data_IF_084479253556
#
_entry.id   IF_084479253556
#
_cell.length_a   1.000
_cell.length_b   1.000
_cell.length_c   1.000
_cell.angle_alpha   90.00
_cell.angle_beta   90.00
_cell.angle_gamma   90.00
#
_symmetry.space_group_name_H-M   'P 1'
#
loop_
_entity.id
_entity.type
_entity.pdbx_description
1 polymer ?
#
# COMPACT_ATOMS: atom_id res chain seq x y z
N UNK A 1 -21.26 -19.37 65.96
CA UNK A 1 -20.80 -18.04 65.22
C UNK A 1 -19.92 -18.93 63.99
N UNK A 2 -20.33 -19.41 62.87
CA UNK A 2 -19.18 -19.56 61.80
C UNK A 2 -18.29 -19.04 61.22
N UNK A 3 -17.01 -19.50 60.94
CA UNK A 3 -15.79 -19.02 60.41
C UNK A 3 -15.89 -18.85 58.75
N UNK A 4 -15.65 -17.43 58.58
CA UNK A 4 -15.64 -17.20 56.90
C UNK A 4 -14.47 -17.92 56.44
N UNK A 5 -14.55 -19.05 55.29
CA UNK A 5 -13.41 -19.53 55.46
C UNK A 5 -13.02 -18.58 54.25
N UNK A 6 -12.39 -18.05 53.61
CA UNK A 6 -11.48 -17.46 52.66
C UNK A 6 -11.44 -18.81 51.30
N UNK A 7 -11.98 -18.59 50.67
CA UNK A 7 -11.77 -19.22 49.33
C UNK A 7 -10.48 -18.57 48.51
N UNK A 8 -8.79 -19.42 48.72
CA UNK A 8 -7.82 -19.06 47.60
C UNK A 8 -8.38 -19.32 46.49
N UNK A 9 -8.18 -18.23 45.20
CA UNK A 9 -8.65 -18.24 43.95
C UNK A 9 -7.30 -20.09 43.19
N UNK A 10 -8.69 -21.20 42.58
CA UNK A 10 -7.99 -21.72 41.97
C UNK A 10 -7.40 -21.60 40.91
N UNK A 11 -5.95 -22.37 40.69
CA UNK A 11 -4.82 -22.25 40.24
C UNK A 11 -5.53 -22.03 38.56
N UNK A 12 -6.78 -22.90 37.83
CA UNK A 12 -7.36 -22.37 36.33
C UNK A 12 -7.66 -21.13 36.81
N UNK A 13 -8.30 -19.89 37.66
CA UNK A 13 -8.47 -18.95 37.39
C UNK A 13 -7.33 -18.01 37.48
N UNK A 14 -6.08 -18.18 37.45
CA UNK A 14 -4.73 -17.75 37.36
C UNK A 14 -4.25 -18.18 36.19
N UNK A 15 -4.63 -19.23 35.49
CA UNK A 15 -3.58 -19.48 34.24
C UNK A 15 -4.53 -18.78 33.32
N UNK A 16 -6.19 -18.83 33.35
CA UNK A 16 -6.68 -18.21 32.58
C UNK A 16 -6.96 -16.85 32.55
N UNK A 17 -6.52 -15.52 33.67
CA UNK A 17 -6.16 -14.40 33.90
C UNK A 17 -4.76 -14.10 33.13
N UNK A 18 -3.81 -14.93 32.91
CA UNK A 18 -2.23 -14.78 32.37
C UNK A 18 -2.71 -15.36 31.19
N UNK A 19 -3.69 -15.99 30.49
CA UNK A 19 -3.76 -16.31 29.11
C UNK A 19 -4.50 -15.05 28.52
N UNK A 20 -5.47 -14.11 28.93
CA UNK A 20 -6.13 -13.11 28.83
C UNK A 20 -5.26 -11.76 28.82
N UNK A 21 -4.38 -11.78 29.33
CA UNK A 21 -3.20 -10.88 29.46
C UNK A 21 -2.51 -11.08 28.52
N UNK A 22 -1.92 -12.01 27.88
CA UNK A 22 -1.07 -12.14 26.94
C UNK A 22 -1.55 -12.25 25.56
N UNK A 23 -2.73 -12.80 25.45
CA UNK A 23 -3.95 -12.33 23.86
C UNK A 23 -3.82 -11.15 23.85
N UNK A 24 -3.88 -9.77 25.43
CA UNK A 24 -4.30 -8.98 24.61
C UNK A 24 -2.79 -7.71 24.34
N UNK A 25 -1.53 -8.63 25.21
CA UNK A 25 -0.45 -8.32 24.49
C UNK A 25 0.02 -8.63 22.99
N UNK A 26 -0.29 -9.38 22.60
CA UNK A 26 -0.30 -10.15 21.21
C UNK A 26 -1.36 -9.21 20.55
N UNK A 27 -2.85 -8.86 20.74
CA UNK A 27 -3.57 -7.83 19.93
C UNK A 27 -2.71 -6.63 19.90
N UNK A 28 -2.00 -5.95 20.86
CA UNK A 28 -1.45 -4.65 21.42
C UNK A 28 -0.35 -4.62 19.88
N UNK A 29 0.56 -5.86 20.13
CA UNK A 29 2.03 -6.01 18.85
C UNK A 29 1.51 -6.13 17.67
N UNK A 30 0.46 -6.90 17.56
CA UNK A 30 -0.46 -7.19 15.92
C UNK A 30 -0.64 -5.68 15.30
N UNK A 31 -1.41 -4.93 16.52
CA UNK A 31 -2.09 -3.61 15.99
C UNK A 31 -0.83 -2.82 15.71
N UNK A 32 0.38 -2.29 16.58
CA UNK A 32 1.09 -1.83 16.31
C UNK A 32 2.33 -2.47 15.21
N UNK A 33 2.40 -3.99 15.05
CA UNK A 33 2.96 -3.69 13.37
C UNK A 33 2.13 -3.38 12.64
N UNK A 34 0.54 -3.24 12.06
CA UNK A 34 -0.13 -3.06 11.70
C UNK A 34 -0.36 -1.75 11.61
N UNK A 35 -0.06 -0.46 13.07
CA UNK A 35 0.20 0.56 12.52
C UNK A 35 1.10 1.32 11.98
N UNK A 36 2.01 0.62 12.44
CA UNK A 36 3.69 0.95 11.63
C UNK A 36 3.70 0.09 10.01
N UNK A 37 2.63 -0.46 9.47
CA UNK A 37 2.79 -0.61 8.41
C UNK A 37 2.34 0.62 7.49
N UNK A 38 1.00 1.14 8.20
CA UNK A 38 0.66 2.12 7.61
C UNK A 38 1.23 3.65 7.56
N UNK A 39 2.37 3.55 8.61
CA UNK A 39 3.07 4.98 9.52
C UNK A 39 4.15 5.20 7.93
N UNK A 40 4.64 3.51 7.24
CA UNK A 40 5.77 4.19 6.82
C UNK A 40 5.91 3.87 5.08
N UNK A 41 4.86 3.90 4.80
CA UNK A 41 4.39 3.99 3.22
C UNK A 41 3.46 5.41 2.82
N UNK A 42 4.66 6.13 2.49
CA UNK A 42 4.15 7.83 1.91
C UNK A 42 4.43 8.05 0.56
N UNK A 43 3.66 6.61 -0.50
CA UNK A 43 3.22 6.89 -1.50
C UNK A 43 2.06 8.14 -1.76
N UNK A 44 2.74 9.19 -2.18
CA UNK A 44 1.71 10.05 -2.79
C UNK A 44 1.17 10.30 -4.09
N UNK A 45 -0.11 10.37 -4.41
CA UNK A 45 -0.76 9.81 -5.45
C UNK A 45 -1.59 11.37 -5.86
N UNK A 46 -1.01 12.24 -6.85
CA UNK A 46 -2.35 13.05 -7.06
C UNK A 46 -3.54 13.08 -7.83
N UNK A 47 -4.29 14.32 -8.06
CA UNK A 47 -5.53 14.36 -8.15
C UNK A 47 -5.87 13.68 -9.57
N UNK A 48 -5.08 14.39 -10.51
CA UNK A 48 -4.12 14.33 -11.77
C UNK A 48 -4.79 12.80 -12.47
N UNK A 49 -3.49 11.94 -11.62
CA UNK A 49 -3.74 10.40 -11.87
C UNK A 49 -4.74 9.73 -11.34
N UNK A 50 -5.33 10.36 -10.08
CA UNK A 50 -6.99 9.12 -10.19
C UNK A 50 -7.70 9.98 -11.04
N UNK A 51 -8.06 10.93 -11.53
CA UNK A 51 -8.87 10.96 -12.32
C UNK A 51 -8.49 10.56 -13.80
N UNK A 52 -7.38 10.08 -14.59
CA UNK A 52 -6.82 9.68 -15.62
C UNK A 52 -7.18 8.60 -15.57
N UNK A 53 -7.22 7.13 -14.51
CA UNK A 53 -7.38 5.89 -14.24
C UNK A 53 -8.88 6.12 -13.97
N UNK A 54 -9.83 6.88 -13.88
CA UNK A 54 -11.12 7.18 -13.73
C UNK A 54 -12.02 7.15 -15.34
N UNK A 55 -11.05 7.85 -15.77
CA UNK A 55 -11.45 7.94 -17.07
C UNK A 55 -11.06 6.55 -17.84
N UNK A 56 -9.62 6.15 -17.88
CA UNK A 56 -9.74 4.76 -18.72
C UNK A 56 -10.71 3.57 -18.09
N UNK A 57 -10.90 3.43 -16.73
CA UNK A 57 -11.98 2.57 -16.27
C UNK A 57 -13.51 2.94 -17.00
N UNK A 58 -13.79 4.12 -17.12
CA UNK A 58 -14.94 4.19 -17.83
C UNK A 58 -14.97 4.14 -19.88
N UNK A 59 -13.69 4.66 -20.26
CA UNK A 59 -13.60 4.21 -21.73
C UNK A 59 -13.67 2.38 -22.02
N UNK A 60 -12.83 1.82 -20.89
CA UNK A 60 -13.14 0.23 -21.01
C UNK A 60 -14.40 -0.44 -20.64
N UNK A 61 -15.56 0.73 -20.12
CA UNK A 61 -16.79 0.30 -19.83
C UNK A 61 -16.81 -1.00 -18.40
N UNK A 62 -15.69 -0.91 -17.93
CA UNK A 62 -16.16 -2.22 -17.30
C UNK A 62 -15.13 -1.58 -15.58
N UNK A 63 -16.26 -1.29 -14.66
CA UNK A 63 -16.07 -0.95 -13.33
C UNK A 63 -15.79 -1.64 -12.37
N UNK A 64 -14.77 -3.12 -13.10
CA UNK A 64 -14.52 -4.44 -12.12
C UNK A 64 -12.54 -3.76 -12.63
N UNK A 65 -12.09 -2.97 -13.25
CA UNK A 65 -11.03 -2.61 -13.40
C UNK A 65 -10.35 -1.73 -12.03
N UNK A 66 -8.86 -1.72 -12.17
CA UNK A 66 -7.72 -1.54 -11.39
C UNK A 66 -6.83 -0.60 -12.42
N UNK A 67 -6.23 0.12 -11.53
CA UNK A 67 -4.49 0.78 -12.38
C UNK A 67 -4.07 -0.22 -11.35
N UNK A 68 -3.06 -1.44 -11.65
CA UNK A 68 -1.71 -2.18 -10.85
C UNK A 68 -0.66 -0.68 -11.59
N UNK A 69 0.05 -0.33 -10.83
CA UNK A 69 1.79 -0.22 -10.85
C UNK A 69 2.32 -1.38 -10.28
N UNK A 70 3.60 -1.53 -11.20
CA UNK A 70 4.57 -2.50 -10.85
C UNK A 70 6.14 -1.73 -11.06
N UNK A 71 6.93 -1.80 -10.63
CA UNK A 71 8.80 -1.99 -10.59
C UNK A 71 8.89 -3.06 -10.94
N UNK A 72 9.48 -2.94 -12.57
CA UNK A 72 10.67 -3.95 -12.88
C UNK A 72 11.90 -3.92 -13.30
N UNK A 73 13.05 -4.35 -13.32
CA UNK A 73 14.04 -4.44 -13.80
C UNK A 73 14.48 -4.11 -14.99
N UNK A 74 14.52 -2.61 -15.82
CA UNK A 74 14.94 -2.49 -17.05
C UNK A 74 15.32 -0.93 -17.28
N UNK A 75 15.70 -0.79 -17.93
CA UNK A 75 15.79 0.61 -18.78
C UNK A 75 17.41 1.31 -18.64
N UNK A 76 17.78 2.68 -18.59
CA UNK A 76 19.26 3.20 -18.30
C UNK A 76 19.77 3.35 -17.16
N UNK A 77 18.68 3.51 -16.38
CA UNK A 77 18.73 3.48 -14.86
C UNK A 77 18.52 2.17 -13.86
N UNK A 78 18.15 1.20 -14.35
CA UNK A 78 17.79 -0.38 -13.80
C UNK A 78 16.46 -0.42 -13.67
N UNK A 79 15.72 0.39 -13.14
CA UNK A 79 13.86 0.43 -12.71
C UNK A 79 13.30 0.88 -13.74
N UNK A 80 12.01 0.52 -14.29
CA UNK A 80 10.75 1.03 -15.37
C UNK A 80 9.90 0.72 -14.38
N UNK A 81 8.74 1.83 -14.90
CA UNK A 81 6.91 1.67 -13.82
C UNK A 81 6.44 1.05 -15.19
N UNK A 82 5.31 0.31 -14.62
CA UNK A 82 4.89 -0.43 -15.59
C UNK A 82 3.59 0.12 -14.75
N UNK A 83 2.36 -0.08 -15.87
CA UNK A 83 1.24 0.56 -15.38
C UNK A 83 0.04 -0.22 -16.68
N UNK A 84 -0.85 -0.98 -15.58
CA UNK A 84 -1.60 -2.10 -16.03
C UNK A 84 -2.95 -1.72 -15.23
N UNK A 85 -4.38 -1.88 -16.25
CA UNK A 85 -5.65 -2.50 -15.72
C UNK A 85 -5.74 -4.06 -15.42
N UNK A 86 -6.21 -4.10 -14.34
CA UNK A 86 -6.63 -5.49 -13.90
C UNK A 86 -7.86 -5.64 -13.13
N UNK A 87 -8.06 -7.01 -13.61
CA UNK A 87 -9.80 -6.92 -12.44
C UNK A 87 -9.40 -7.02 -11.18
N UNK A 88 -10.28 -5.99 -10.11
CA UNK A 88 -10.49 -6.48 -9.13
C UNK A 88 -10.28 -7.57 -8.37
N UNK A 89 -10.13 -8.90 -8.74
CA UNK A 89 -10.60 -10.04 -8.46
C UNK A 89 -9.01 -10.46 -8.85
N UNK A 90 -8.52 -9.31 -9.49
CA UNK A 90 -6.58 -10.09 -8.87
C UNK A 90 -6.14 -8.60 -7.87
N UNK A 91 -6.70 -8.12 -6.92
CA UNK A 91 -6.57 -7.35 -6.05
C UNK A 91 -5.63 -8.36 -4.86
N UNK A 92 -4.02 -8.52 -4.77
CA UNK A 92 -3.82 -9.43 -3.99
C UNK A 92 -3.92 -9.23 -1.96
N UNK A 93 -3.56 -10.02 -1.16
CA UNK A 93 -3.83 -9.32 0.43
C UNK A 93 -2.95 -8.44 0.65
N UNK A 94 -1.40 -8.57 0.24
CA UNK A 94 0.00 -7.26 0.28
C UNK A 94 -0.51 -6.14 -0.58
N UNK A 95 -1.13 -6.04 -1.41
CA UNK A 95 -0.96 -4.90 -2.40
C UNK A 95 -1.73 -3.38 -1.22
N UNK A 96 -1.10 -2.78 -2.31
CA UNK A 96 -1.07 -1.27 -1.27
C UNK A 96 -2.22 -1.06 -2.05
N UNK A 97 -3.48 -0.80 -1.60
CA UNK A 97 -4.75 -0.33 -2.48
C UNK A 97 -4.75 0.99 -2.07
N UNK A 98 -5.32 1.99 -2.79
CA UNK A 98 -5.70 3.27 -2.87
C UNK A 98 -6.70 3.31 -3.92
N UNK A 99 -7.93 3.94 -3.00
CA UNK A 99 -9.18 4.42 -3.72
C UNK A 99 -9.61 6.16 -3.50
N UNK A 100 -9.63 6.84 -4.62
CA UNK A 100 -10.38 8.00 -4.54
C UNK A 100 -11.02 8.22 -5.97
N UNK A 101 -11.97 8.93 -5.78
CA UNK A 101 -13.45 9.52 -6.85
C UNK A 101 -13.81 7.98 -7.91
N UNK A 102 -13.72 6.91 -7.12
CA UNK A 102 -14.32 5.36 -7.75
C UNK A 102 -12.87 5.26 -8.92
N UNK A 103 -11.97 6.16 -8.45
CA UNK A 103 -10.43 5.08 -9.38
C UNK A 103 -9.74 4.16 -7.90
N UNK A 104 -9.55 3.17 -8.08
CA UNK A 104 -9.09 2.13 -7.49
C UNK A 104 -7.60 1.86 -8.11
N UNK A 105 -6.19 2.04 -7.06
CA UNK A 105 -4.67 2.59 -7.78
C UNK A 105 -4.60 1.17 -6.55
N UNK A 106 -3.51 -0.23 -7.31
CA UNK A 106 -2.98 -0.74 -6.63
C UNK A 106 -1.55 -0.98 -6.74
N UNK A 107 -0.65 -1.36 -5.61
CA UNK A 107 1.02 -1.45 -5.85
C UNK A 107 1.36 -2.77 -5.00
N UNK A 108 2.26 -3.79 -5.81
CA UNK A 108 2.60 -4.61 -5.71
C UNK A 108 3.53 -4.56 -4.50
N UNK A 109 4.03 -5.75 -3.43
CA UNK A 109 4.45 -5.41 -2.10
C UNK A 109 5.85 -5.61 -2.60
N UNK A 110 6.44 -5.72 -3.37
CA UNK A 110 8.39 -5.34 -4.32
C UNK A 110 8.34 -4.33 -4.40
N UNK A 111 7.04 -3.88 -5.05
CA UNK A 111 7.14 -2.11 -5.95
C UNK A 111 6.80 -1.17 -4.67
N UNK A 112 6.27 -1.03 -3.81
CA UNK A 112 5.42 -0.27 -2.85
C UNK A 112 7.68 -0.21 -1.79
N UNK A 113 8.08 -1.02 -2.21
CA UNK A 113 9.68 -0.77 -1.46
C UNK A 113 10.41 0.11 -2.48
N UNK A 114 10.13 0.35 -4.11
CA UNK A 114 10.85 1.21 -4.83
C UNK A 114 9.86 2.50 -5.01
N UNK A 115 8.70 2.62 -4.56
CA UNK A 115 7.86 3.78 -4.44
C UNK A 115 7.78 4.62 -3.04
N UNK A 116 8.44 4.29 -1.76
CA UNK A 116 8.78 4.86 -0.73
C UNK A 116 8.77 6.18 -0.80
N UNK A 117 8.34 7.66 -0.60
CA UNK A 117 7.98 8.79 -0.97
C UNK A 117 7.72 9.03 -2.04
N UNK A 118 7.70 8.28 -2.87
CA UNK A 118 7.21 8.76 -4.35
C UNK A 118 6.17 9.36 -4.28
N UNK A 119 5.99 10.29 -5.75
CA UNK A 119 4.69 10.73 -5.98
C UNK A 119 4.47 10.27 -7.46
N UNK A 120 2.99 9.60 -7.41
CA UNK A 120 2.52 9.10 -9.07
C UNK A 120 1.61 10.28 -9.27
N UNK A 121 2.12 10.70 -10.52
CA UNK A 121 1.72 11.87 -11.51
C UNK A 121 0.75 11.97 -12.81
N UNK A 122 0.15 11.88 -13.33
CA UNK A 122 -0.07 12.19 -14.54
C UNK A 122 0.05 13.78 -15.36
N UNK A 123 0.70 13.21 -16.19
CA UNK A 123 1.15 14.06 -17.17
C UNK A 123 0.53 14.65 -18.35
N UNK A 124 0.32 15.66 -18.78
CA UNK A 124 -0.74 15.94 -19.76
C UNK A 124 0.32 16.85 -20.43
N UNK A 125 1.28 16.88 -21.54
CA UNK A 125 1.68 17.92 -22.25
C UNK A 125 1.04 18.10 -23.87
N UNK A 126 1.93 18.96 -24.39
CA UNK A 126 1.40 19.31 -25.95
C UNK A 126 1.49 18.01 -27.04
N UNK A 127 1.00 17.05 -27.12
CA UNK A 127 0.91 15.90 -28.11
C UNK A 127 1.28 14.50 -27.43
N UNK A 128 1.68 14.73 -25.95
CA UNK A 128 1.79 13.12 -25.39
C UNK A 128 1.55 13.16 -23.51
N UNK A 129 0.87 12.29 -23.24
CA UNK A 129 0.37 12.20 -21.89
C UNK A 129 1.11 10.84 -21.54
N UNK A 130 1.28 10.69 -19.72
CA UNK A 130 2.18 9.70 -19.44
C UNK A 130 2.03 9.66 -17.91
N UNK A 131 1.53 8.35 -17.14
CA UNK A 131 1.98 8.69 -15.98
C UNK A 131 3.49 8.84 -15.33
N UNK A 132 3.73 9.14 -14.59
CA UNK A 132 5.41 9.91 -13.93
C UNK A 132 5.51 9.35 -12.48
N UNK A 133 6.40 8.84 -12.53
CA UNK A 133 7.08 8.23 -11.16
C UNK A 133 7.84 9.28 -10.11
N UNK A 134 7.53 10.50 -9.66
CA UNK A 134 8.58 11.19 -9.66
C UNK A 134 9.89 10.52 -7.95
N UNK A 135 10.26 10.05 -7.71
CA UNK A 135 11.25 9.86 -6.20
C UNK A 135 12.04 11.18 -6.08
N UNK A 136 11.73 11.44 -5.09
CA UNK A 136 12.80 12.45 -4.40
C UNK A 136 14.08 11.93 -4.18
N UNK A 137 14.21 10.87 -4.08
CA UNK A 137 15.44 10.46 -3.78
C UNK A 137 16.11 9.63 -4.53
N UNK A 138 15.64 9.45 -5.85
CA UNK A 138 16.28 9.56 -6.97
C UNK A 138 17.86 10.04 -7.69
N UNK A 139 18.77 9.68 -7.31
CA UNK A 139 20.11 11.08 -7.76
C UNK A 139 20.95 10.79 -9.05
N UNK A 140 19.77 9.93 -9.67
CA UNK A 140 20.26 10.47 -11.59
C UNK A 140 18.68 10.42 -12.34
N UNK A 141 19.05 11.25 -13.31
CA UNK A 141 18.06 11.71 -14.60
C UNK A 141 18.95 11.54 -15.68
N UNK A 142 18.75 10.07 -16.00
CA UNK A 142 19.26 10.20 -17.32
C UNK A 142 18.53 11.08 -18.88
N UNK A 143 19.21 11.49 -19.62
CA UNK A 143 19.26 12.92 -20.26
C UNK A 143 17.98 12.41 -21.24
N UNK A 144 17.44 11.14 -21.53
CA UNK A 144 17.09 10.65 -22.27
C UNK A 144 14.87 11.00 -21.92
N UNK A 145 14.80 11.34 -20.53
CA UNK A 145 13.45 11.16 -19.87
C UNK A 145 12.56 10.24 -19.57
N UNK A 146 13.16 9.40 -19.93
CA UNK A 146 12.38 7.71 -19.44
C UNK A 146 12.77 6.63 -18.74
N UNK A 147 13.91 7.52 -17.50
CA UNK A 147 14.37 6.41 -16.27
C UNK A 147 14.92 7.62 -15.07
N UNK A 148 14.86 6.51 -13.74
CA UNK A 148 15.52 7.40 -12.82
C UNK A 148 16.26 6.14 -11.95
N UNK A 149 17.97 6.30 -11.82
CA UNK A 149 18.65 5.57 -10.74
C UNK A 149 18.30 5.87 -9.23
N UNK A 150 18.16 4.55 -8.41
CA UNK A 150 18.17 4.81 -7.14
C UNK A 150 20.12 4.90 -6.38
#
# INVERSE_FOLDING_TARGET
MPRRGSASPRNDDLVASTQRHLEKIFIILYNLQDFYKVILVTITITDRAFERVYELVELEKDKNLVLRVSVDSGGCSGLMYNYELVSKDNIEQDDYVITKHNATIIIDPISQKFMLDCTLDFIEELGSSYFNVSNPQAKAKCGCGNSFSV
#
